data_IF_773775133343
#
_entry.id   IF_773775133343
#
_cell.length_a   1.000
_cell.length_b   1.000
_cell.length_c   1.000
_cell.angle_alpha   90.00
_cell.angle_beta   90.00
_cell.angle_gamma   90.00
#
_symmetry.space_group_name_H-M   'P 1'
#
loop_
_entity.id
_entity.type
_entity.pdbx_description
1 polymer ?
#
# COMPACT_ATOMS: atom_id res chain seq x y z
N UNK A 1 72.10 10.20 -8.48
CA UNK A 1 71.42 10.23 -7.43
C UNK A 1 70.14 9.49 -7.94
N UNK A 2 69.56 8.43 -7.72
CA UNK A 2 68.40 7.61 -7.58
C UNK A 2 66.77 8.29 -7.35
N UNK A 3 65.80 8.09 -7.94
CA UNK A 3 64.52 7.68 -7.64
C UNK A 3 63.71 8.98 -8.26
N UNK A 4 62.30 9.02 -8.63
CA UNK A 4 61.45 8.04 -8.85
C UNK A 4 60.34 8.21 -10.26
N UNK A 5 60.22 7.30 -11.06
CA UNK A 5 59.42 7.52 -12.36
C UNK A 5 58.07 7.07 -11.34
N UNK A 6 56.80 7.52 -11.01
CA UNK A 6 55.48 7.39 -10.30
C UNK A 6 54.78 6.92 -11.96
N UNK A 7 54.39 6.13 -12.31
CA UNK A 7 53.76 6.08 -13.69
C UNK A 7 51.88 6.10 -12.59
N UNK A 8 51.50 7.34 -13.25
CA UNK A 8 49.48 7.13 -12.84
C UNK A 8 49.16 6.45 -14.27
N UNK A 9 48.86 5.31 -13.03
CA UNK A 9 47.65 4.58 -13.97
C UNK A 9 46.18 5.35 -14.15
N UNK A 10 46.01 5.80 -15.12
CA UNK A 10 44.96 5.82 -15.82
C UNK A 10 43.64 4.60 -15.65
N UNK A 11 43.01 4.67 -14.44
CA UNK A 11 42.51 3.52 -14.80
C UNK A 11 40.77 4.06 -15.01
N UNK A 12 40.03 4.03 -16.30
CA UNK A 12 39.31 4.46 -16.64
C UNK A 12 38.27 3.40 -16.12
N UNK A 13 37.50 3.78 -15.32
CA UNK A 13 35.95 3.13 -14.90
C UNK A 13 35.10 4.22 -15.66
N UNK A 14 34.28 2.66 -16.41
CA UNK A 14 33.06 3.06 -17.51
C UNK A 14 32.10 3.31 -16.26
N UNK A 15 31.86 3.86 -15.62
CA UNK A 15 30.55 3.49 -15.11
C UNK A 15 29.17 3.23 -16.13
N UNK A 16 28.80 2.28 -16.16
CA UNK A 16 27.72 1.85 -17.06
C UNK A 16 26.20 2.42 -16.12
N UNK A 17 25.66 3.58 -16.59
CA UNK A 17 24.75 4.20 -16.04
C UNK A 17 23.68 2.81 -16.03
N UNK A 18 23.41 2.43 -15.14
CA UNK A 18 22.25 1.81 -14.56
C UNK A 18 21.13 2.58 -14.71
N UNK A 19 20.06 2.39 -15.87
CA UNK A 19 18.95 3.36 -15.63
C UNK A 19 18.01 2.89 -14.36
N UNK A 20 18.21 4.18 -13.40
CA UNK A 20 17.30 4.36 -12.04
C UNK A 20 16.18 3.70 -12.88
N UNK A 21 15.03 3.43 -12.10
CA UNK A 21 13.75 3.03 -12.33
C UNK A 21 13.04 4.30 -13.04
N UNK A 22 12.35 3.87 -13.82
CA UNK A 22 12.11 5.21 -14.79
C UNK A 22 10.90 5.89 -13.93
N UNK A 23 11.41 6.85 -13.42
CA UNK A 23 10.16 7.83 -12.68
C UNK A 23 8.93 8.21 -13.50
N UNK A 24 7.68 7.66 -13.80
CA UNK A 24 6.88 7.60 -14.34
C UNK A 24 6.24 8.62 -14.09
N UNK A 25 5.35 9.73 -14.69
CA UNK A 25 4.79 11.19 -14.58
C UNK A 25 3.47 11.01 -13.39
N UNK A 26 3.68 11.39 -12.43
CA UNK A 26 2.69 11.52 -11.46
C UNK A 26 1.61 11.53 -11.89
N UNK A 27 0.54 12.48 -12.82
CA UNK A 27 -0.89 12.65 -13.22
C UNK A 27 -0.61 11.72 -13.84
N UNK A 28 -0.21 10.60 -15.00
CA UNK A 28 -0.05 10.02 -15.92
C UNK A 28 -0.25 7.71 -15.17
N UNK A 29 0.02 8.59 -13.75
CA UNK A 29 -0.30 6.70 -13.10
C UNK A 29 -1.54 6.46 -13.34
N UNK A 30 -2.70 7.00 -13.49
CA UNK A 30 -4.02 6.19 -13.52
C UNK A 30 -5.35 6.48 -14.22
N UNK A 31 -4.45 7.08 -15.51
CA UNK A 31 -5.41 7.75 -16.35
C UNK A 31 -6.43 7.05 -16.93
N UNK A 32 -6.56 5.63 -17.63
CA UNK A 32 -6.71 4.16 -18.26
C UNK A 32 -7.87 3.65 -17.34
N UNK A 33 -8.76 3.89 -17.04
CA UNK A 33 -10.20 3.43 -16.52
C UNK A 33 -11.21 4.23 -17.00
N UNK A 34 -12.09 4.34 -17.63
CA UNK A 34 -13.55 4.69 -17.84
C UNK A 34 -13.96 3.30 -18.59
N UNK A 35 -14.45 2.06 -18.17
CA UNK A 35 -15.38 1.29 -18.78
C UNK A 35 -16.48 1.11 -17.94
N UNK A 36 -17.95 0.55 -18.13
CA UNK A 36 -18.76 0.39 -17.26
C UNK A 36 -18.63 -1.08 -16.59
N UNK A 37 -17.59 -1.89 -16.75
CA UNK A 37 -17.41 -3.45 -16.35
C UNK A 37 -16.07 -3.55 -15.63
N UNK A 38 -16.36 -2.23 -15.11
CA UNK A 38 -14.79 -2.95 -14.18
C UNK A 38 -14.57 -2.90 -12.87
N UNK A 39 -13.84 -3.95 -12.51
CA UNK A 39 -14.00 -4.39 -11.14
C UNK A 39 -12.78 -4.20 -9.66
N UNK A 40 -12.95 -4.08 -8.88
CA UNK A 40 -12.18 -4.15 -8.40
C UNK A 40 -10.68 -4.87 -8.50
N UNK A 41 -10.92 -5.84 -9.16
CA UNK A 41 -9.55 -6.13 -9.53
C UNK A 41 -8.64 -5.96 -10.46
N UNK A 42 -9.39 -4.94 -11.23
CA UNK A 42 -8.50 -4.23 -12.14
C UNK A 42 -7.29 -2.86 -11.97
N UNK A 43 -7.70 -2.09 -10.60
CA UNK A 43 -6.28 -1.36 -10.05
C UNK A 43 -5.70 -1.99 -9.69
N UNK A 44 -4.23 -1.14 -10.14
CA UNK A 44 -2.59 -1.60 -9.85
C UNK A 44 -2.96 -0.62 -8.26
N UNK A 45 -2.18 -1.62 -7.33
CA UNK A 45 -1.71 -0.69 -5.84
C UNK A 45 -0.69 -0.78 -5.78
N UNK A 46 0.02 -0.10 -4.80
CA UNK A 46 1.07 0.09 -4.46
C UNK A 46 1.71 -0.88 -3.41
N UNK A 47 2.52 -1.91 -2.94
CA UNK A 47 3.20 -2.52 -1.65
C UNK A 47 3.80 -1.52 -0.59
N UNK A 48 3.68 -1.68 0.18
CA UNK A 48 4.55 -1.06 0.99
C UNK A 48 6.31 -1.02 0.62
N UNK A 49 6.91 -1.84 0.04
CA UNK A 49 7.92 -2.13 -0.52
C UNK A 49 8.22 -0.75 -1.92
N UNK A 50 6.88 -0.33 -2.15
CA UNK A 50 6.79 0.57 -3.67
C UNK A 50 6.95 0.04 -4.25
N UNK A 51 6.64 -1.69 -4.46
CA UNK A 51 6.51 -2.27 -5.72
C UNK A 51 4.77 -2.31 -6.05
N UNK A 52 4.17 -2.40 -7.34
CA UNK A 52 3.01 -2.41 -8.02
C UNK A 52 2.01 -3.99 -7.86
N UNK A 53 1.03 -4.28 -7.45
CA UNK A 53 0.61 -5.05 -7.40
C UNK A 53 -0.74 -4.97 -7.91
N UNK A 54 -1.78 -6.06 -8.13
CA UNK A 54 -3.08 -6.14 -8.56
C UNK A 54 -3.90 -6.97 -7.30
N UNK A 55 -5.20 -6.12 -7.10
CA UNK A 55 -5.88 -7.00 -6.67
C UNK A 55 -6.74 -8.39 -6.94
N UNK A 56 -6.26 -8.72 -8.47
CA UNK A 56 -7.14 -9.95 -8.70
C UNK A 56 -6.41 -11.31 -7.58
N UNK A 57 -5.64 -11.79 -7.15
CA UNK A 57 -5.02 -12.36 -5.97
C UNK A 57 -6.19 -12.35 -5.14
N UNK A 58 -7.06 -11.62 -4.82
CA UNK A 58 -8.03 -11.70 -3.46
C UNK A 58 -9.49 -12.25 -4.26
N UNK A 59 -9.86 -12.93 -5.71
CA UNK A 59 -11.05 -13.21 -6.27
C UNK A 59 -11.33 -14.42 -5.06
N UNK A 60 -12.90 -14.01 -5.38
CA UNK A 60 -13.66 -15.19 -4.30
C UNK A 60 -13.32 -14.73 -3.02
N UNK A 61 -13.08 -13.99 -2.43
CA UNK A 61 -13.05 -13.34 -0.97
C UNK A 61 -14.09 -12.14 -0.67
N UNK A 62 -14.54 -12.30 0.60
CA UNK A 62 -14.90 -11.02 1.15
C UNK A 62 -13.88 -10.28 1.39
N UNK A 63 -13.99 -8.84 0.86
CA UNK A 63 -13.01 -8.12 0.89
C UNK A 63 -13.44 -6.56 1.70
N UNK A 64 -13.05 -6.33 2.93
CA UNK A 64 -12.82 -5.35 3.93
C UNK A 64 -12.24 -3.96 3.50
N UNK A 65 -12.15 -3.15 2.53
CA UNK A 65 -11.32 -1.61 2.38
C UNK A 65 -11.58 -1.10 3.01
N UNK A 66 -10.26 -0.54 3.69
CA UNK A 66 -10.24 0.89 4.37
C UNK A 66 -8.98 1.26 4.50
N UNK A 67 -9.34 2.48 4.81
CA UNK A 67 -8.27 3.84 4.87
C UNK A 67 -7.77 3.96 6.07
N UNK A 68 -6.45 3.81 6.32
CA UNK A 68 -6.01 4.05 7.94
C UNK A 68 -5.01 4.84 8.09
N UNK A 69 -4.54 5.28 9.19
CA UNK A 69 -3.74 5.85 9.49
C UNK A 69 -2.98 5.70 11.25
N UNK A 70 -1.92 6.15 11.07
CA UNK A 70 -0.86 5.60 12.69
C UNK A 70 -1.37 6.85 13.54
N UNK A 71 -1.41 7.24 13.35
CA UNK A 71 -1.60 8.88 14.40
C UNK A 71 -3.21 9.38 14.70
N UNK A 72 -3.77 7.99 14.21
CA UNK A 72 -5.13 8.70 14.26
C UNK A 72 -5.78 8.28 15.51
N UNK A 73 -6.78 8.52 15.93
CA UNK A 73 -7.78 8.90 17.35
C UNK A 73 -7.95 7.07 17.22
N UNK A 74 -8.28 6.62 15.58
CA UNK A 74 -8.90 5.28 15.41
C UNK A 74 -7.86 4.45 15.55
N UNK A 75 -6.75 5.10 15.59
CA UNK A 75 -5.60 3.51 15.27
C UNK A 75 -5.92 2.36 16.32
N UNK A 76 -6.30 2.32 17.46
CA UNK A 76 -6.76 1.40 18.11
C UNK A 76 -7.35 0.08 17.92
N UNK A 77 -8.08 0.76 16.70
CA UNK A 77 -9.08 -0.21 16.06
C UNK A 77 -8.20 -1.69 15.04
N UNK A 78 -6.78 -1.62 15.07
CA UNK A 78 -5.89 -2.55 14.61
C UNK A 78 -5.59 -3.35 15.20
N UNK A 79 -6.44 -3.52 16.65
CA UNK A 79 -6.48 -4.33 17.51
C UNK A 79 -7.58 -5.57 17.55
N UNK A 80 -8.64 -5.03 16.74
CA UNK A 80 -9.67 -5.19 16.40
C UNK A 80 -9.80 -6.31 15.21
N UNK A 81 -8.38 -5.72 14.18
CA UNK A 81 -8.77 -6.16 12.43
C UNK A 81 -8.68 -7.82 12.95
N UNK A 82 -7.76 -8.23 13.70
CA UNK A 82 -7.28 -9.59 13.85
C UNK A 82 -8.19 -10.09 13.97
N UNK A 83 -8.82 -10.34 15.40
CA UNK A 83 -10.35 -10.86 16.10
C UNK A 83 -11.59 -10.84 15.10
N UNK A 84 -11.92 -9.88 14.21
CA UNK A 84 -12.62 -9.66 12.99
C UNK A 84 -12.17 -10.54 12.36
N UNK A 85 -11.04 -10.81 11.86
CA UNK A 85 -10.81 -11.79 10.40
C UNK A 85 -10.91 -13.03 11.18
N UNK A 86 -10.44 -13.37 12.25
CA UNK A 86 -10.07 -15.12 13.02
C UNK A 86 -12.02 -15.36 13.20
N UNK A 87 -12.64 -14.13 13.78
CA UNK A 87 -13.89 -14.61 14.49
C UNK A 87 -14.46 -15.04 12.34
N UNK A 88 -14.18 -14.38 11.30
CA UNK A 88 -15.11 -14.80 10.05
C UNK A 88 -14.49 -15.92 10.01
N UNK A 89 -12.74 -16.27 9.87
CA UNK A 89 -12.95 -17.54 9.71
C UNK A 89 -13.35 -18.55 9.84
N UNK A 90 -13.49 -18.27 11.14
CA UNK A 90 -14.30 -19.73 12.32
C UNK A 90 -15.54 -20.00 12.14
N UNK A 91 -16.70 -18.70 12.09
CA UNK A 91 -17.83 -18.96 11.71
C UNK A 91 -18.75 -19.54 10.25
N UNK A 92 -17.30 -19.68 9.66
CA UNK A 92 -17.73 -20.06 8.20
C UNK A 92 -17.81 -21.55 7.99
N UNK A 93 -18.59 -22.43 9.06
CA UNK A 93 -19.17 -23.70 8.43
C UNK A 93 -19.45 -24.28 7.36
N UNK A 94 -18.81 -23.94 6.24
CA UNK A 94 -19.07 -24.63 4.76
C UNK A 94 -19.50 -23.96 3.42
N UNK A 95 -18.98 -22.94 3.67
CA UNK A 95 -18.92 -22.16 2.12
C UNK A 95 -17.72 -21.92 1.54
N UNK A 96 -16.42 -22.15 2.13
CA UNK A 96 -14.94 -22.20 1.79
C UNK A 96 -14.54 -20.42 1.47
N UNK A 97 -15.33 -19.24 1.16
CA UNK A 97 -15.64 -18.14 0.80
C UNK A 97 -14.37 -17.37 2.07
N UNK A 98 -13.20 -17.01 1.52
CA UNK A 98 -12.20 -16.00 2.70
C UNK A 98 -12.30 -14.45 2.69
N UNK A 99 -12.39 -14.18 4.32
CA UNK A 99 -12.46 -12.66 4.47
C UNK A 99 -11.04 -12.19 5.00
N UNK A 100 -11.09 -10.86 3.82
CA UNK A 100 -9.84 -10.19 3.56
C UNK A 100 -9.79 -8.51 4.23
N UNK A 101 -8.73 -8.22 4.98
CA UNK A 101 -8.75 -6.48 4.84
C UNK A 101 -7.60 -6.31 3.98
N UNK A 102 -8.04 -4.72 3.23
CA UNK A 102 -6.66 -3.99 2.49
C UNK A 102 -6.80 -2.79 3.31
N UNK A 103 -6.09 -2.76 3.77
CA UNK A 103 -5.95 -1.66 4.56
C UNK A 103 -5.41 -0.45 3.52
N UNK A 104 -5.47 0.50 3.71
CA UNK A 104 -4.49 1.95 2.13
C UNK A 104 -4.58 3.01 3.50
N UNK A 105 -2.96 3.06 3.57
CA UNK A 105 -2.38 4.03 4.85
C UNK A 105 -3.12 5.57 3.76
N UNK A 106 -3.58 6.70 4.64
CA UNK A 106 -3.70 8.25 3.82
C UNK A 106 -3.56 9.23 4.82
N UNK A 107 -2.44 9.81 4.55
CA UNK A 107 -2.33 11.32 4.96
C UNK A 107 -3.34 12.54 4.86
N UNK A 108 -4.64 12.33 4.23
CA UNK A 108 -5.44 13.70 3.62
C UNK A 108 -5.98 13.54 5.01
N UNK A 109 -6.04 13.57 5.94
CA UNK A 109 -7.22 13.47 7.18
C UNK A 109 -5.81 13.93 8.69
N UNK A 110 -6.22 15.46 8.49
CA UNK A 110 -5.21 15.74 9.08
C UNK A 110 -3.91 15.48 9.88
N UNK A 111 -3.04 14.56 8.79
CA UNK A 111 -1.72 14.76 8.54
C UNK A 111 -1.12 13.35 9.24
N UNK A 112 -2.22 12.66 9.62
CA UNK A 112 -2.10 11.41 10.66
C UNK A 112 -1.52 10.45 10.34
N UNK A 113 -1.07 10.47 9.05
CA UNK A 113 -0.37 9.25 8.38
C UNK A 113 1.08 9.97 7.88
N UNK A 114 1.96 10.79 8.60
CA UNK A 114 3.11 11.36 7.97
C UNK A 114 4.59 10.38 7.47
N UNK A 115 4.58 8.94 7.94
CA UNK A 115 5.17 8.01 7.74
C UNK A 115 5.44 7.58 6.67
N UNK A 116 6.42 7.38 6.11
CA UNK A 116 6.75 6.95 4.36
C UNK A 116 6.56 4.98 4.88
N UNK A 117 6.50 4.42 3.49
CA UNK A 117 6.01 3.19 3.33
C UNK A 117 6.79 2.47 3.99
N UNK A 118 7.70 2.93 3.81
CA UNK A 118 8.78 1.39 4.78
C UNK A 118 8.74 1.93 6.32
N UNK A 119 8.35 3.08 6.87
CA UNK A 119 7.95 3.02 8.14
C UNK A 119 6.34 2.83 9.00
N UNK A 120 5.74 2.49 7.86
CA UNK A 120 4.19 2.47 8.32
C UNK A 120 4.07 1.00 9.28
N UNK A 121 4.70 -0.52 9.27
CA UNK A 121 5.06 -1.48 9.85
C UNK A 121 5.62 -1.02 11.70
N UNK A 122 6.45 -0.25 11.41
CA UNK A 122 7.36 0.35 12.64
C UNK A 122 6.05 1.17 13.49
N UNK A 123 5.89 1.98 12.51
CA UNK A 123 4.98 2.77 13.35
C UNK A 123 3.60 2.19 13.96
N UNK A 124 2.91 1.03 13.80
CA UNK A 124 1.89 0.35 14.28
C UNK A 124 2.15 -1.36 15.22
N UNK A 125 3.60 -1.29 14.81
CA UNK A 125 4.26 -2.48 16.16
C UNK A 125 4.90 -1.71 16.77
N UNK A 126 5.52 -0.84 16.90
CA UNK A 126 6.13 0.08 18.21
C UNK A 126 5.94 1.01 18.91
N UNK A 127 4.75 2.12 18.18
CA UNK A 127 4.39 3.36 17.98
C UNK A 127 3.37 3.47 18.98
N UNK A 128 2.31 3.04 17.66
CA UNK A 128 0.68 3.29 17.92
C UNK A 128 0.09 2.40 16.23
N UNK A 129 -0.99 1.15 16.74
CA UNK A 129 -1.42 0.72 18.44
C UNK A 129 0.06 0.21 19.36
N UNK A 130 1.03 0.03 18.78
CA UNK A 130 2.27 -0.38 18.71
C UNK A 130 1.91 -1.60 20.03
N UNK A 131 3.14 -2.01 21.25
CA UNK A 131 2.95 -3.17 22.13
C UNK A 131 3.26 -4.11 21.17
N UNK A 132 4.15 -4.55 19.67
CA UNK A 132 4.48 -5.54 19.60
C UNK A 132 3.42 -6.39 18.71
N UNK A 133 1.97 -5.05 18.12
CA UNK A 133 1.26 -5.44 17.24
C UNK A 133 1.77 -5.88 15.71
N UNK A 134 1.35 -6.92 15.52
CA UNK A 134 1.71 -7.92 14.33
C UNK A 134 0.34 -8.13 13.63
N UNK A 135 0.28 -7.50 12.40
CA UNK A 135 -1.14 -7.93 11.32
C UNK A 135 -1.17 -9.32 11.10
N UNK A 136 -2.18 -9.76 11.07
CA UNK A 136 -2.73 -11.40 10.93
C UNK A 136 -2.44 -11.34 9.42
N UNK A 137 -2.36 -12.20 9.23
CA UNK A 137 -2.15 -13.66 7.19
C UNK A 137 -3.10 -12.62 6.43
N UNK A 138 -4.19 -12.35 6.46
CA UNK A 138 -5.23 -11.33 5.66
C UNK A 138 -5.72 -10.17 5.72
N UNK A 139 -4.63 -9.63 6.65
CA UNK A 139 -4.65 -8.42 6.91
C UNK A 139 -3.86 -7.31 5.82
N UNK A 140 -3.91 -7.09 4.92
CA UNK A 140 -2.64 -6.26 3.63
C UNK A 140 -2.70 -4.81 4.06
N UNK A 141 -1.47 -4.58 4.16
CA UNK A 141 -1.69 -2.99 4.31
C UNK A 141 -0.75 -2.49 2.91
N UNK A 142 -1.25 -1.73 2.42
CA UNK A 142 -0.95 -1.48 1.20
C UNK A 142 0.44 -0.13 1.59
N UNK A 143 0.90 0.34 -0.12
CA UNK A 143 1.30 1.88 0.38
C UNK A 143 0.25 3.22 0.69
N UNK A 144 1.52 3.73 0.84
CA UNK A 144 0.28 5.33 1.09
C UNK A 144 -0.39 5.33 -0.03
N UNK A 145 -1.78 6.19 -0.19
CA UNK A 145 -2.40 6.44 -1.33
C UNK A 145 -3.21 7.98 -0.91
N UNK A 146 -3.77 8.81 -1.61
CA UNK A 146 -4.12 10.06 -1.70
C UNK A 146 -5.91 9.03 -2.12
N UNK A 147 -7.06 9.37 -0.94
CA UNK A 147 -8.13 8.89 -1.58
C UNK A 147 -9.44 9.46 -2.03
N UNK A 148 -8.82 11.17 -1.70
CA UNK A 148 -9.72 12.58 -2.24
C UNK A 148 -8.83 13.48 -2.70
N UNK A 149 -9.58 14.56 -3.57
CA UNK A 149 -8.50 15.48 -4.44
C UNK A 149 -7.94 14.84 -6.23
N UNK A 150 -7.50 15.74 -6.17
CA UNK A 150 -7.10 15.97 -8.13
C UNK A 150 -6.25 14.45 -7.80
N UNK A 151 -5.39 14.02 -6.93
CA UNK A 151 -4.64 12.98 -7.19
C UNK A 151 -5.08 11.88 -6.51
N UNK A 152 -6.30 11.70 -6.43
CA UNK A 152 -6.75 10.69 -5.26
C UNK A 152 -6.63 9.29 -6.50
N UNK A 153 -6.39 7.87 -5.65
CA UNK A 153 -6.23 6.90 -6.48
C UNK A 153 -7.34 6.47 -7.23
N UNK A 154 -7.87 5.96 -8.12
CA UNK A 154 -8.70 5.78 -8.98
C UNK A 154 -10.11 4.34 -8.14
N UNK A 155 -8.91 3.51 -7.61
CA UNK A 155 -9.86 2.55 -6.46
C UNK A 155 -10.52 3.38 -5.50
N UNK A 156 -10.51 4.27 -4.99
CA UNK A 156 -11.03 5.20 -4.48
C UNK A 156 -12.01 5.93 -4.97
N UNK A 157 -11.87 6.37 -6.00
CA UNK A 157 -12.98 6.90 -7.06
C UNK A 157 -13.87 5.99 -7.05
N UNK A 158 -13.85 5.14 -7.58
CA UNK A 158 -14.71 3.83 -8.06
C UNK A 158 -15.08 3.41 -6.86
N UNK A 159 -14.77 3.30 -5.87
CA UNK A 159 -15.22 2.55 -4.54
C UNK A 159 -16.53 3.44 -3.77
N UNK A 160 -15.90 4.73 -3.80
CA UNK A 160 -16.79 6.17 -3.27
C UNK A 160 -18.04 5.79 -4.51
N UNK A 161 -18.27 5.84 -5.82
CA UNK A 161 -18.76 5.74 -6.53
C UNK A 161 -20.14 4.51 -6.66
N UNK A 162 -19.76 3.65 -5.66
CA UNK A 162 -20.08 2.25 -5.77
C UNK A 162 -20.93 2.45 -4.28
N UNK A 163 -20.18 2.74 -3.24
CA UNK A 163 -21.03 3.01 -2.20
C UNK A 163 -22.37 4.41 -2.20
N UNK A 164 -21.51 5.60 -2.87
CA UNK A 164 -22.85 6.10 -2.88
C UNK A 164 -24.35 5.41 -3.70
N UNK A 165 -24.61 4.88 -3.07
CA UNK A 165 -25.82 4.26 -3.52
C UNK A 165 -26.94 5.73 -3.94
N UNK A 166 -26.79 5.54 -5.33
CA UNK A 166 -28.45 6.85 -5.66
C UNK A 166 -29.24 6.12 -4.41
N UNK A 167 -29.76 7.06 -3.87
CA UNK A 167 -30.91 7.12 -2.90
C UNK A 167 -31.80 8.32 -3.49
#
# INVERSE_FOLDING_TARGET
>A
MFKYFIPAIFCLVVVVSSQGPQMLDEPLRWSECKDANQSIYDFKVETLDGKFTTLSKYKGQVLLVINVATFCHYTEQYLDFNPLIEHNLEQKNGDGTNFTILAFPCNQFYLQEPAENHEILNGITHVRPGKGFKPHSNLHIFGKVEVNGEKHHPLFEFLKKLARKKI
#
